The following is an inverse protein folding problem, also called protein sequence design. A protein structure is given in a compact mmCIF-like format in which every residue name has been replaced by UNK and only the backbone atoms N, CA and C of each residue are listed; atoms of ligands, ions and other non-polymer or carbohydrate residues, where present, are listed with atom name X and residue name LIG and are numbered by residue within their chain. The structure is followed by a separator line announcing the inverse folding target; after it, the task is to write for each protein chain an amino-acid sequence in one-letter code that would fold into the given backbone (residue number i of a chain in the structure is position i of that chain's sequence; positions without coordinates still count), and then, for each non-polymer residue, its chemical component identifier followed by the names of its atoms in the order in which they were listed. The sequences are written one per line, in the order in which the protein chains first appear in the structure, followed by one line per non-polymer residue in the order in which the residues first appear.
data_IF_357734702203
#
_entry.id   IF_357734702203
#
_cell.length_a   1.000
_cell.length_b   1.000
_cell.length_c   1.000
_cell.angle_alpha   90.00
_cell.angle_beta   90.00
_cell.angle_gamma   90.00
#
_symmetry.space_group_name_H-M   'P 1'
#
loop_
_entity.id
_entity.type
_entity.pdbx_description
1 polymer ?
#
# COMPACT_ATOMS: atom_id res chain seq x y z
N UNK A 1 6.77 89.26 -18.29
CA UNK A 1 7.22 88.30 -18.15
C UNK A 1 7.34 87.11 -17.57
N UNK A 2 5.97 86.27 -17.21
CA UNK A 2 5.82 85.35 -16.07
C UNK A 2 4.85 84.66 -17.07
N UNK A 3 5.87 82.98 -16.65
CA UNK A 3 4.92 82.20 -17.68
C UNK A 3 3.64 81.65 -16.51
N UNK A 4 2.62 81.47 -17.45
CA UNK A 4 1.38 80.35 -16.38
C UNK A 4 1.77 79.01 -17.28
N UNK A 5 2.04 78.23 -15.98
CA UNK A 5 2.00 76.71 -15.82
C UNK A 5 0.61 76.07 -16.24
N UNK A 6 0.30 75.17 -17.55
CA UNK A 6 -0.71 74.66 -17.79
C UNK A 6 -0.85 73.41 -17.01
N UNK A 7 -2.10 73.28 -15.77
CA UNK A 7 -2.52 72.05 -14.88
C UNK A 7 -3.43 71.34 -15.76
N UNK A 8 -3.59 70.19 -16.33
CA UNK A 8 -4.09 69.51 -16.54
C UNK A 8 -5.01 68.64 -15.54
N UNK A 9 -6.21 68.64 -15.60
CA UNK A 9 -6.70 68.31 -14.62
C UNK A 9 -7.38 66.42 -15.19
N UNK A 10 -6.12 65.52 -14.17
CA UNK A 10 -6.60 63.93 -14.55
C UNK A 10 -7.89 63.72 -14.02
N UNK A 11 -8.39 63.06 -14.46
CA UNK A 11 -10.32 62.71 -14.66
C UNK A 11 -10.35 61.91 -13.38
N UNK A 12 -11.09 61.82 -12.18
CA UNK A 12 -10.76 60.66 -11.43
C UNK A 12 -11.50 59.38 -12.47
N UNK A 13 -12.93 59.89 -12.72
CA UNK A 13 -13.83 58.41 -13.36
C UNK A 13 -13.31 57.41 -14.31
N UNK A 14 -11.90 57.70 -14.98
CA UNK A 14 -11.23 56.92 -15.65
C UNK A 14 -10.68 55.46 -14.97
N UNK A 15 -9.99 55.89 -14.01
CA UNK A 15 -9.72 54.95 -13.00
C UNK A 15 -10.12 54.11 -12.38
N UNK A 16 -11.67 54.14 -12.20
CA UNK A 16 -12.80 53.61 -11.60
C UNK A 16 -12.90 52.38 -12.52
N UNK A 17 -13.69 53.28 -14.18
CA UNK A 17 -14.23 52.09 -15.17
C UNK A 17 -12.78 51.30 -15.46
N UNK A 18 -11.57 51.54 -15.68
CA UNK A 18 -10.25 50.72 -15.70
C UNK A 18 -10.51 49.60 -14.52
N UNK A 19 -10.16 50.18 -13.50
CA UNK A 19 -10.04 49.05 -12.54
C UNK A 19 -11.25 48.38 -12.35
N UNK A 20 -12.88 48.18 -12.38
CA UNK A 20 -13.81 47.33 -12.68
C UNK A 20 -13.65 46.41 -13.72
N UNK A 21 -13.29 46.51 -15.03
CA UNK A 21 -13.45 45.94 -16.31
C UNK A 21 -11.94 45.25 -16.16
N UNK A 22 -10.42 45.57 -15.45
CA UNK A 22 -9.30 44.66 -15.09
C UNK A 22 -9.81 43.74 -13.97
N UNK A 23 -10.74 44.02 -12.63
CA UNK A 23 -11.40 43.33 -12.16
C UNK A 23 -12.69 41.65 -12.25
N UNK A 24 -12.56 42.26 -13.62
CA UNK A 24 -13.48 41.01 -14.21
C UNK A 24 -13.22 40.57 -15.18
N UNK A 25 -12.00 41.40 -15.87
CA UNK A 25 -11.04 39.85 -16.41
C UNK A 25 -10.49 39.07 -15.66
N UNK A 26 -9.61 39.61 -14.34
CA UNK A 26 -9.19 39.01 -13.40
C UNK A 26 -9.65 37.53 -12.95
N UNK A 27 -10.88 38.06 -12.57
CA UNK A 27 -12.37 36.72 -12.09
C UNK A 27 -11.79 35.99 -13.21
N UNK A 28 -12.01 35.99 -13.92
CA UNK A 28 -12.05 35.52 -15.43
C UNK A 28 -10.79 34.90 -15.83
N UNK A 29 -9.53 35.34 -15.88
CA UNK A 29 -8.53 34.48 -15.82
C UNK A 29 -8.09 33.71 -14.44
N UNK A 30 -8.89 33.79 -13.38
CA UNK A 30 -8.90 33.08 -12.13
C UNK A 30 -9.75 31.73 -12.57
N UNK A 31 -11.18 32.09 -12.92
CA UNK A 31 -12.00 31.04 -12.72
C UNK A 31 -11.55 30.09 -14.13
N UNK A 32 -10.74 30.16 -15.44
CA UNK A 32 -10.43 29.56 -16.31
C UNK A 32 -8.86 28.44 -15.73
N UNK A 33 -7.96 29.43 -14.70
CA UNK A 33 -7.39 28.31 -14.25
C UNK A 33 -7.89 27.44 -13.23
N UNK A 34 -8.84 27.39 -12.62
CA UNK A 34 -9.28 26.06 -12.52
C UNK A 34 -9.56 25.20 -13.16
N UNK A 35 -10.08 25.10 -14.05
CA UNK A 35 -10.26 24.32 -15.08
C UNK A 35 -8.89 23.09 -15.42
N UNK A 36 -7.39 23.71 -15.40
CA UNK A 36 -5.90 23.40 -15.93
C UNK A 36 -5.35 22.97 -14.69
N UNK A 37 -6.14 23.00 -13.32
CA UNK A 37 -5.40 22.27 -12.10
C UNK A 37 -5.85 21.32 -12.84
N UNK A 38 -4.71 20.00 -12.57
CA UNK A 38 -4.54 18.82 -12.64
C UNK A 38 -5.14 17.79 -11.76
N UNK A 39 -5.69 17.07 -11.97
CA UNK A 39 -6.37 16.26 -10.84
C UNK A 39 -5.03 15.29 -10.21
N UNK A 40 -4.87 15.43 -9.02
CA UNK A 40 -4.07 15.36 -8.39
C UNK A 40 -4.75 14.26 -8.48
N UNK A 41 -3.98 12.78 -9.32
CA UNK A 41 -4.75 11.60 -8.81
C UNK A 41 -3.35 11.04 -8.15
N UNK A 42 -4.10 10.73 -7.07
CA UNK A 42 -3.24 9.36 -5.85
C UNK A 42 -2.71 8.19 -6.77
N UNK A 43 -1.92 8.10 -7.65
CA UNK A 43 -1.70 6.89 -8.50
C UNK A 43 -0.70 6.06 -8.04
N UNK A 44 -0.35 6.23 -7.03
CA UNK A 44 1.07 5.17 -6.76
C UNK A 44 0.83 4.11 -5.58
N UNK A 45 -0.47 4.22 -5.04
CA UNK A 45 -1.01 2.65 -3.92
C UNK A 45 -1.35 1.72 -4.43
N UNK A 46 -2.24 1.81 -6.09
CA UNK A 46 -3.00 0.77 -6.18
C UNK A 46 -2.47 0.04 -7.55
N UNK A 47 -0.99 0.49 -7.99
CA UNK A 47 -0.14 -0.53 -8.85
C UNK A 47 0.34 -1.37 -7.94
N UNK A 48 1.35 -0.70 -6.84
CA UNK A 48 1.77 -1.53 -6.05
C UNK A 48 1.46 -2.90 -5.12
N UNK A 49 -0.49 -2.65 -4.84
CA UNK A 49 -1.37 -3.55 -4.52
C UNK A 49 -1.41 -4.95 -5.44
N UNK A 50 -2.01 -4.16 -6.49
CA UNK A 50 -1.72 -5.26 -7.82
C UNK A 50 -0.34 -6.41 -7.29
N UNK A 51 0.55 -5.99 -8.03
CA UNK A 51 1.49 -6.59 -8.00
C UNK A 51 1.62 -7.26 -6.94
N UNK A 52 1.63 -6.74 -6.05
CA UNK A 52 1.86 -7.74 -4.57
C UNK A 52 1.08 -8.79 -4.27
N UNK A 53 -0.46 -8.73 -4.64
CA UNK A 53 -1.15 -9.62 -5.11
C UNK A 53 -1.07 -10.80 -6.15
N UNK A 54 -0.22 -10.62 -6.66
CA UNK A 54 0.13 -11.49 -8.35
C UNK A 54 1.71 -12.13 -7.48
N UNK A 55 2.37 -11.54 -6.72
CA UNK A 55 3.30 -12.23 -5.82
C UNK A 55 3.14 -13.06 -5.16
N UNK A 56 2.06 -12.94 -3.81
CA UNK A 56 1.02 -13.70 -3.26
C UNK A 56 0.68 -15.02 -3.90
N UNK A 57 -0.14 -14.62 -4.70
CA UNK A 57 -0.41 -15.75 -5.58
C UNK A 57 0.29 -16.87 -6.04
N UNK A 58 1.43 -16.14 -6.40
CA UNK A 58 2.59 -16.81 -7.25
C UNK A 58 3.29 -17.68 -5.66
N UNK A 59 3.19 -17.41 -4.87
CA UNK A 59 3.89 -18.13 -3.62
C UNK A 59 3.10 -18.98 -3.02
N UNK A 60 1.83 -19.33 -2.96
CA UNK A 60 0.45 -19.68 -2.62
C UNK A 60 0.79 -20.89 -3.80
N UNK A 61 0.65 -20.62 -4.95
CA UNK A 61 0.88 -21.53 -5.41
C UNK A 61 1.75 -22.94 -5.38
N UNK A 62 2.39 -21.87 -5.28
CA UNK A 62 4.27 -23.41 -4.99
C UNK A 62 4.39 -23.67 -4.20
N UNK A 63 3.57 -23.35 -2.68
CA UNK A 63 3.23 -24.21 -1.40
C UNK A 63 2.47 -25.64 -1.61
N UNK A 64 1.16 -25.10 -2.74
CA UNK A 64 0.62 -26.47 -3.17
C UNK A 64 1.15 -27.77 -3.77
N UNK A 65 2.36 -27.25 -5.07
CA UNK A 65 3.22 -27.69 -5.97
C UNK A 65 3.53 -29.13 -4.69
N UNK A 66 3.02 -30.32 -4.73
CA UNK A 66 4.56 -31.02 -4.30
C UNK A 66 5.14 -31.45 -4.72
N UNK A 67 5.76 -31.10 -5.79
CA UNK A 67 7.38 -31.41 -6.34
C UNK A 67 7.92 -30.69 -6.22
N UNK A 68 7.58 -29.76 -5.61
CA UNK A 68 8.74 -28.31 -5.11
C UNK A 68 9.45 -28.86 -3.93
N UNK A 69 10.41 -28.69 -3.63
CA UNK A 69 11.03 -28.79 -1.98
C UNK A 69 10.67 -27.38 -1.23
N UNK A 70 10.66 -27.69 -0.10
CA UNK A 70 10.72 -25.89 0.87
C UNK A 70 11.69 -24.66 0.84
N UNK A 71 12.99 -25.87 0.75
CA UNK A 71 14.20 -25.00 0.62
C UNK A 71 14.00 -24.37 -0.78
N UNK A 72 13.92 -24.61 -1.84
CA UNK A 72 13.66 -24.06 -3.20
C UNK A 72 11.99 -23.03 -3.43
N UNK A 73 11.50 -23.45 -2.35
CA UNK A 73 10.11 -22.27 -2.19
C UNK A 73 10.55 -20.79 -1.03
N UNK A 74 11.36 -21.23 -0.27
CA UNK A 74 12.50 -20.32 0.66
C UNK A 74 12.97 -19.44 -0.17
N UNK A 75 13.94 -19.98 -1.34
CA UNK A 75 15.31 -19.20 -1.66
C UNK A 75 14.11 -18.09 -2.55
N UNK A 76 13.60 -18.89 -3.43
CA UNK A 76 12.75 -18.15 -4.27
C UNK A 76 11.50 -16.84 -4.02
N UNK A 77 10.78 -17.31 -2.80
CA UNK A 77 10.12 -16.88 -2.63
C UNK A 77 10.38 -15.77 -1.50
N UNK A 78 11.24 -16.01 -0.41
CA UNK A 78 11.26 -15.11 0.63
C UNK A 78 12.67 -14.51 0.99
N UNK A 79 12.53 -13.42 1.84
CA UNK A 79 14.15 -12.25 1.76
C UNK A 79 14.15 -12.88 3.26
N UNK A 80 15.67 -13.35 3.46
CA UNK A 80 16.55 -13.45 4.54
C UNK A 80 17.51 -12.40 4.81
N UNK A 81 17.23 -11.47 5.48
CA UNK A 81 17.71 -10.52 5.47
C UNK A 81 19.18 -10.58 7.04
N UNK A 82 19.31 -11.93 7.94
CA UNK A 82 19.60 -12.23 8.36
C UNK A 82 21.09 -12.86 8.05
N UNK A 83 22.16 -13.10 8.73
CA UNK A 83 23.06 -13.99 8.61
C UNK A 83 22.64 -15.48 8.11
N UNK A 84 22.50 -15.91 7.42
CA UNK A 84 22.38 -17.25 7.05
C UNK A 84 22.86 -18.42 8.10
N UNK A 85 22.93 -18.24 9.03
CA UNK A 85 23.13 -20.05 10.02
C UNK A 85 22.32 -21.37 9.38
N UNK A 86 23.16 -22.29 9.19
CA UNK A 86 22.23 -23.72 9.53
C UNK A 86 21.04 -23.88 10.31
N UNK A 87 21.39 -23.02 11.57
CA UNK A 87 20.37 -23.65 12.93
C UNK A 87 19.19 -22.53 11.88
N UNK A 88 19.35 -21.75 12.03
CA UNK A 88 18.03 -20.62 11.25
C UNK A 88 17.51 -20.92 9.99
N UNK A 89 17.96 -21.83 8.86
CA UNK A 89 17.66 -22.24 7.61
C UNK A 89 16.97 -23.33 7.96
N UNK A 90 16.83 -24.41 8.77
CA UNK A 90 16.55 -25.45 9.23
C UNK A 90 15.17 -25.06 10.07
N UNK A 91 15.07 -23.85 11.05
CA UNK A 91 14.08 -23.29 11.76
C UNK A 91 13.11 -22.98 10.13
N UNK A 92 13.92 -22.00 9.68
CA UNK A 92 12.70 -21.38 8.42
C UNK A 92 12.35 -22.60 7.41
N UNK A 93 13.21 -23.26 7.38
CA UNK A 93 12.16 -24.61 6.63
C UNK A 93 11.36 -25.20 7.26
N UNK A 94 11.23 -25.79 8.13
CA UNK A 94 10.33 -26.04 9.60
C UNK A 94 9.18 -25.31 9.30
N UNK A 95 9.40 -23.99 9.75
CA UNK A 95 8.22 -22.75 9.86
C UNK A 95 7.58 -23.15 8.36
N UNK A 96 7.98 -22.83 6.82
CA UNK A 96 7.25 -23.15 6.67
C UNK A 96 6.76 -24.22 5.99
N UNK A 97 7.24 -25.26 6.35
CA UNK A 97 6.60 -26.92 5.75
C UNK A 97 5.24 -26.36 6.72
N UNK A 98 5.35 -25.89 7.85
CA UNK A 98 3.88 -26.09 8.53
C UNK A 98 2.89 -24.66 8.00
N UNK A 99 2.97 -23.70 7.75
CA UNK A 99 2.69 -23.09 6.62
C UNK A 99 1.68 -23.65 5.35
N UNK A 100 2.89 -24.44 4.22
CA UNK A 100 2.32 -25.19 3.59
C UNK A 100 1.64 -26.36 3.89
N UNK A 101 1.75 -26.72 5.34
CA UNK A 101 0.63 -28.08 5.60
C UNK A 101 -0.47 -27.37 5.92
N UNK A 102 -0.63 -26.59 6.35
CA UNK A 102 -2.23 -25.80 6.74
C UNK A 102 -2.55 -25.40 5.58
N UNK A 103 -1.95 -24.72 4.41
CA UNK A 103 -2.06 -24.40 3.26
C UNK A 103 -3.17 -25.63 2.35
N UNK A 104 -2.02 -26.34 2.19
CA UNK A 104 -2.57 -27.76 1.85
C UNK A 104 -3.72 -28.35 2.02
N UNK A 105 -4.17 -28.29 3.37
CA UNK A 105 -5.50 -28.86 3.93
C UNK A 105 -6.38 -27.94 3.61
N UNK A 106 -6.70 -27.12 2.65
CA UNK A 106 -7.19 -26.05 2.44
C UNK A 106 -7.69 -26.03 1.09
N UNK A 107 -9.07 -26.01 0.71
CA UNK A 107 -9.52 -25.48 -1.42
C UNK A 107 -8.64 -25.12 -1.21
N UNK A 108 -7.92 -24.60 -2.45
CA UNK A 108 -7.26 -23.24 -2.80
C UNK A 108 -8.06 -21.85 -3.76
N UNK A 109 -9.44 -22.96 -4.05
CA UNK A 109 -10.16 -21.90 -4.84
C UNK A 109 -11.44 -21.53 -3.57
N UNK A 110 -11.25 -21.76 -2.24
CA UNK A 110 -11.57 -20.94 -1.03
C UNK A 110 -11.12 -19.85 0.01
N UNK A 111 -9.30 -19.63 -0.83
CA UNK A 111 -8.48 -18.96 -0.13
C UNK A 111 -8.80 -17.44 -0.84
N UNK A 112 -9.28 -16.42 0.33
CA UNK A 112 -9.37 -15.35 -0.30
C UNK A 112 -8.30 -14.57 0.49
N UNK A 113 -7.49 -13.38 -0.49
CA UNK A 113 -6.21 -13.03 -0.18
C UNK A 113 -6.82 -11.53 0.41
N UNK A 114 -6.46 -11.05 1.70
CA UNK A 114 -6.98 -9.76 2.15
C UNK A 114 -5.98 -8.84 2.48
N UNK A 115 -6.16 -7.62 2.23
CA UNK A 115 -5.02 -6.25 2.57
C UNK A 115 -5.66 -6.19 3.90
N UNK A 116 -4.26 -5.61 5.19
CA UNK A 116 -4.51 -5.71 6.55
C UNK A 116 -5.90 -4.25 6.29
N UNK A 117 -6.31 -3.53 5.25
CA UNK A 117 -6.97 -2.04 5.35
C UNK A 117 -8.74 -2.53 5.39
N UNK A 118 -8.59 -4.05 4.77
CA UNK A 118 -10.01 -5.02 4.11
C UNK A 118 -10.19 -5.85 5.08
N UNK A 119 -9.60 -5.91 6.47
CA UNK A 119 -10.33 -6.52 7.09
C UNK A 119 -11.14 -6.11 8.55
N UNK A 120 -12.13 -6.38 8.78
CA UNK A 120 -13.10 -5.68 10.50
C UNK A 120 -12.22 -5.19 11.45
N UNK A 121 -12.63 -3.62 11.70
CA UNK A 121 -11.75 -3.23 12.68
C UNK A 121 -11.53 -4.31 14.14
N UNK A 122 -12.78 -5.15 14.50
CA UNK A 122 -12.63 -6.06 15.50
C UNK A 122 -11.85 -7.78 14.92
N UNK A 123 -11.69 -8.12 13.94
CA UNK A 123 -10.25 -8.33 13.60
C UNK A 123 -9.02 -8.01 13.64
N UNK A 124 -8.87 -6.63 13.37
CA UNK A 124 -7.43 -5.95 13.18
C UNK A 124 -6.80 -5.57 14.39
N UNK A 125 -8.43 -5.46 15.81
CA UNK A 125 -7.74 -5.03 17.26
C UNK A 125 -6.57 -5.84 18.30
N UNK A 126 -6.84 -7.20 17.64
CA UNK A 126 -5.64 -7.75 18.51
C UNK A 126 -4.27 -8.18 17.32
N UNK A 127 -4.30 -7.59 16.26
CA UNK A 127 -2.93 -7.59 15.27
C UNK A 127 -2.14 -6.04 15.62
N UNK A 128 -0.53 -6.55 15.74
CA UNK A 128 0.30 -6.17 15.97
C UNK A 128 1.14 -5.75 14.50
N UNK A 129 1.23 -4.60 14.30
CA UNK A 129 2.31 -4.59 12.96
C UNK A 129 3.54 -4.90 13.22
N UNK A 130 4.16 -4.70 14.28
CA UNK A 130 5.73 -4.39 14.86
C UNK A 130 6.40 -3.31 13.82
N UNK A 131 5.68 -2.47 13.89
CA UNK A 131 6.14 -0.74 12.50
C UNK A 131 6.12 -1.44 11.43
N UNK A 132 5.70 -2.53 10.63
CA UNK A 132 5.47 -3.07 9.19
C UNK A 132 4.61 -2.28 8.20
N UNK A 133 4.67 -2.12 7.44
CA UNK A 133 3.54 -0.91 7.05
C UNK A 133 2.29 -2.16 6.14
N UNK A 134 0.71 -1.30 6.72
CA UNK A 134 -0.10 -2.14 6.59
C UNK A 134 -0.14 -2.36 5.02
N UNK A 135 -0.36 -1.65 4.14
CA UNK A 135 -0.07 -1.79 2.55
C UNK A 135 0.34 -2.79 2.36
N UNK A 136 1.69 -3.46 2.70
CA UNK A 136 2.04 -4.91 2.19
C UNK A 136 1.80 -5.88 3.77
N UNK A 137 0.68 -6.04 4.09
CA UNK A 137 0.67 -6.82 5.22
C UNK A 137 -0.89 -7.47 4.91
N UNK A 138 -1.00 -8.73 4.17
CA UNK A 138 -1.96 -9.47 3.39
C UNK A 138 -2.31 -10.78 4.26
N UNK A 139 -3.51 -11.27 4.70
CA UNK A 139 -3.72 -12.48 5.30
C UNK A 139 -4.74 -13.35 4.70
N UNK A 140 -4.22 -14.92 4.76
CA UNK A 140 -5.23 -15.41 4.09
C UNK A 140 -6.25 -15.86 4.68
N UNK A 141 -7.57 -16.22 4.14
CA UNK A 141 -8.53 -16.25 4.60
C UNK A 141 -9.08 -17.39 4.14
N UNK A 142 -10.08 -18.51 4.82
CA UNK A 142 -10.72 -19.58 4.42
C UNK A 142 -12.05 -19.83 5.27
N UNK A 143 -13.19 -19.64 4.50
CA UNK A 143 -14.60 -20.16 5.39
C UNK A 143 -14.80 -18.80 6.62
N UNK A 144 -14.59 -17.19 6.36
CA UNK A 144 -14.22 -16.33 7.57
C UNK A 144 -13.06 -16.49 8.46
N UNK A 145 -12.56 -17.35 8.30
CA UNK A 145 -10.87 -17.69 9.56
C UNK A 145 -9.60 -17.35 8.66
N UNK A 146 -8.94 -16.41 9.74
CA UNK A 146 -7.48 -15.85 9.10
C UNK A 146 -6.69 -17.40 9.25
N UNK A 147 -6.36 -17.52 8.43
CA UNK A 147 -5.21 -19.04 8.51
C UNK A 147 -3.40 -18.44 8.37
N UNK A 148 -3.24 -17.36 7.20
CA UNK A 148 -1.94 -17.27 7.35
C UNK A 148 -1.44 -15.68 7.12
N UNK A 149 -1.28 -15.24 8.03
CA UNK A 149 -0.72 -13.54 8.01
C UNK A 149 1.09 -13.64 7.01
N UNK A 150 0.92 -12.44 6.06
CA UNK A 150 2.20 -12.50 5.17
C UNK A 150 2.64 -11.12 5.46
N UNK A 151 3.83 -10.36 5.53
CA UNK A 151 3.99 -9.37 5.23
C UNK A 151 4.95 -9.84 3.69
N UNK A 152 5.10 -8.84 3.02
CA UNK A 152 5.74 -8.31 1.60
C UNK A 152 6.80 -7.01 2.09
N UNK A 153 8.49 -7.54 1.73
CA UNK A 153 9.67 -6.63 2.15
C UNK A 153 10.25 -6.94 0.29
N UNK A 154 9.85 -5.80 -0.53
CA UNK A 154 10.75 -4.77 -1.40
C UNK A 154 10.09 -6.42 -2.39
N UNK A 155 8.86 -6.65 -2.93
CA UNK A 155 8.32 -7.60 -3.83
C UNK A 155 8.63 -8.90 -3.13
N UNK A 156 8.85 -9.06 -2.28
CA UNK A 156 9.10 -10.64 -1.54
C UNK A 156 8.30 -11.08 -0.34
N UNK A 157 8.45 -12.14 0.12
CA UNK A 157 7.85 -12.06 1.28
C UNK A 157 8.61 -11.79 2.89
N UNK A 158 8.84 -11.22 3.43
CA UNK A 158 9.71 -10.94 4.12
C UNK A 158 9.30 -11.39 5.95
N UNK A 159 7.77 -11.95 5.71
CA UNK A 159 7.78 -12.75 6.85
C UNK A 159 6.37 -13.54 6.22
N UNK A 160 6.37 -14.53 6.98
CA UNK A 160 4.75 -15.23 6.70
C UNK A 160 5.00 -15.95 8.21
N UNK A 161 3.32 -16.06 8.73
CA UNK A 161 3.33 -16.90 10.54
C UNK A 161 1.55 -17.61 9.98
N UNK A 162 1.25 -18.52 10.71
CA UNK A 162 0.00 -18.98 11.16
C UNK A 162 -0.91 -17.95 11.91
N UNK A 163 -2.12 -18.17 11.68
CA UNK A 163 -2.93 -17.20 12.47
C UNK A 163 -3.61 -18.06 13.61
N UNK A 164 -2.69 -17.90 14.93
CA UNK A 164 -3.64 -18.76 16.16
C UNK A 164 -4.94 -18.37 16.37
N UNK A 165 -5.59 -19.51 16.92
CA UNK A 165 -7.03 -19.22 17.38
C UNK A 165 -7.20 -18.76 19.23
N UNK A 166 -7.24 -17.76 19.28
CA UNK A 166 -7.20 -16.79 20.93
C UNK A 166 -6.09 -15.84 21.22
N UNK A 167 -6.92 -14.91 21.16
CA UNK A 167 -6.71 -13.64 22.18
C UNK A 167 -4.85 -12.81 21.48
N UNK A 168 -4.39 -13.64 20.72
CA UNK A 168 -3.00 -13.47 20.27
C UNK A 168 -2.41 -13.39 18.57
N UNK A 169 -2.77 -12.74 18.41
CA UNK A 169 -1.78 -11.19 17.26
C UNK A 169 -0.42 -12.47 16.52
N UNK A 170 -0.80 -12.56 14.69
CA UNK A 170 -0.29 -12.94 13.77
C UNK A 170 0.72 -12.12 14.21
N UNK A 171 2.34 -12.65 14.68
CA UNK A 171 3.67 -12.55 15.09
C UNK A 171 4.12 -11.95 14.08
N UNK A 172 4.66 -10.85 13.18
CA UNK A 172 5.49 -10.79 12.35
C UNK A 172 6.87 -11.09 12.32
N UNK A 173 7.55 -12.17 12.18
CA UNK A 173 9.32 -11.65 12.06
C UNK A 173 10.28 -11.52 10.73
N UNK A 174 10.34 -10.20 10.75
CA UNK A 174 11.19 -10.39 9.97
C UNK A 174 12.45 -11.50 9.78
N UNK A 175 13.00 -12.40 8.37
CA UNK A 175 13.63 -13.10 7.96
C UNK A 175 15.34 -12.49 7.60
#
# INVERSE_FOLDING_TARGET
MICKAFFIPINPFNYILVLIIMMTYLKGICLLLLLIAPKINFGHEYETADTNLVFIKKFVAALYDQSLATDVILSQYVTINKELTDEYFEYLEASLNEVRLNIQMKDSSQIHYINYFQLPKKETKDIDLEGKNANHIYFLKVKNKLVVSLFLDSGKIGSFTLVSKGNNLAHFVTY
#
